data_IF_443404667787
#
_entry.id   IF_443404667787
#
_cell.length_a   1.000
_cell.length_b   1.000
_cell.length_c   1.000
_cell.angle_alpha   90.00
_cell.angle_beta   90.00
_cell.angle_gamma   90.00
#
_symmetry.space_group_name_H-M   'P 1'
#
loop_
_entity.id
_entity.type
_entity.pdbx_description
1 polymer ?
#
# COMPACT_ATOMS: atom_id res chain seq x y z
N UNK A 1 -19.33 -31.30 -7.14
CA UNK A 1 -18.18 -30.60 -6.04
C UNK A 1 -17.22 -29.74 -6.81
N UNK A 2 -16.94 -28.28 -6.53
CA UNK A 2 -15.87 -27.82 -7.66
C UNK A 2 -14.44 -27.66 -6.66
N UNK A 3 -13.35 -27.86 -7.86
CA UNK A 3 -12.00 -27.81 -7.34
C UNK A 3 -11.54 -27.10 -5.96
N UNK A 4 -12.29 -26.01 -5.88
CA UNK A 4 -12.43 -25.20 -4.94
C UNK A 4 -12.66 -25.75 -3.69
N UNK A 5 -13.75 -26.75 -3.58
CA UNK A 5 -14.04 -27.44 -2.20
C UNK A 5 -12.83 -28.25 -1.88
N UNK A 6 -12.27 -28.89 -2.88
CA UNK A 6 -10.71 -29.73 -2.32
C UNK A 6 -9.78 -29.39 -2.22
N UNK A 7 -9.50 -27.97 -2.03
CA UNK A 7 -8.67 -27.20 -1.92
C UNK A 7 -8.89 -26.63 -0.34
N UNK A 8 -9.88 -26.50 -0.12
CA UNK A 8 -9.98 -26.24 1.36
C UNK A 8 -8.93 -27.24 2.54
N UNK A 9 -9.05 -26.45 3.71
CA UNK A 9 -7.80 -26.93 4.58
C UNK A 9 -7.94 -28.90 4.94
N UNK A 10 -9.06 -28.99 4.83
CA UNK A 10 -9.30 -30.14 4.75
C UNK A 10 -10.59 -30.53 4.76
N UNK A 11 -10.92 -31.48 3.71
CA UNK A 11 -12.12 -32.34 3.70
C UNK A 11 -13.30 -33.76 3.90
N UNK A 12 -13.74 -33.65 4.30
CA UNK A 12 -14.14 -34.90 5.10
C UNK A 12 -15.25 -35.79 4.15
N UNK A 13 -15.35 -36.80 4.16
CA UNK A 13 -15.87 -37.46 3.54
C UNK A 13 -16.67 -37.54 1.93
N UNK A 14 -15.12 -37.96 1.64
CA UNK A 14 -15.59 -37.87 -0.37
C UNK A 14 -16.44 -38.74 -0.62
N UNK A 15 -16.80 -38.41 -1.51
CA UNK A 15 -17.86 -39.43 -2.50
C UNK A 15 -17.16 -40.08 -3.23
N UNK A 16 -17.83 -41.04 -4.18
CA UNK A 16 -16.65 -41.40 -5.25
C UNK A 16 -16.37 -40.86 -6.36
N UNK A 17 -17.64 -39.91 -6.71
CA UNK A 17 -16.88 -39.03 -8.17
C UNK A 17 -16.10 -37.97 -7.35
N UNK A 18 -16.32 -37.77 -6.42
CA UNK A 18 -15.57 -37.01 -5.94
C UNK A 18 -13.45 -36.81 -5.87
N UNK A 19 -13.23 -38.58 -5.76
CA UNK A 19 -12.19 -39.41 -5.44
C UNK A 19 -11.28 -39.33 -6.52
N UNK A 20 -11.76 -39.21 -7.82
CA UNK A 20 -11.15 -39.39 -9.14
C UNK A 20 -10.54 -37.63 -9.19
N UNK A 21 -11.24 -37.10 -8.98
CA UNK A 21 -10.46 -35.52 -8.73
C UNK A 21 -9.64 -35.54 -7.57
N UNK A 22 -9.82 -35.47 -6.33
CA UNK A 22 -8.93 -35.04 -5.83
C UNK A 22 -7.96 -36.51 -5.70
N UNK A 23 -7.55 -37.29 -6.29
CA UNK A 23 -6.56 -38.54 -6.78
C UNK A 23 -5.88 -37.40 -8.10
N UNK A 24 -6.08 -36.63 -8.95
CA UNK A 24 -6.25 -35.76 -9.77
C UNK A 24 -5.13 -34.52 -9.40
N UNK A 25 -5.72 -34.02 -7.93
CA UNK A 25 -5.45 -32.84 -7.66
C UNK A 25 -3.87 -32.92 -6.60
N UNK A 26 -3.96 -34.22 -5.92
CA UNK A 26 -2.60 -35.31 -5.37
C UNK A 26 -1.79 -35.53 -5.95
N UNK A 27 -2.05 -35.85 -7.36
CA UNK A 27 -1.09 -36.36 -8.26
C UNK A 27 -0.23 -34.93 -9.06
N UNK A 28 -0.85 -34.03 -9.41
CA UNK A 28 -0.03 -32.76 -8.87
C UNK A 28 0.32 -32.27 -7.90
N UNK A 29 0.21 -33.16 -6.61
CA UNK A 29 1.24 -32.54 -5.28
C UNK A 29 0.12 -31.08 -4.67
N UNK A 30 -1.10 -30.86 -5.56
CA UNK A 30 -1.86 -30.18 -4.65
C UNK A 30 -2.64 -30.49 -3.19
N UNK A 31 -2.88 -31.65 -3.51
CA UNK A 31 -3.51 -32.09 -2.00
C UNK A 31 -2.20 -33.21 -1.33
N UNK A 32 -2.55 -33.73 -0.08
CA UNK A 32 -1.91 -34.52 0.51
C UNK A 32 -2.46 -35.79 0.53
N UNK A 33 -1.67 -36.79 0.69
CA UNK A 33 -2.05 -38.43 0.63
C UNK A 33 -3.82 -38.60 1.18
N UNK A 34 -4.66 -39.15 0.30
CA UNK A 34 -6.05 -39.18 0.58
C UNK A 34 -5.66 -40.40 1.70
N UNK A 35 -6.40 -39.86 3.09
CA UNK A 35 -6.13 -40.83 4.35
C UNK A 35 -8.11 -41.57 4.49
N UNK A 36 -7.74 -42.75 4.81
CA UNK A 36 -8.79 -43.54 4.94
C UNK A 36 -8.90 -43.13 6.92
N UNK A 37 -9.77 -42.58 7.03
CA UNK A 37 -9.91 -42.64 8.50
C UNK A 37 -11.34 -43.27 9.36
N UNK A 38 -10.88 -44.41 10.19
CA UNK A 38 -11.99 -44.93 10.72
C UNK A 38 -12.11 -44.32 11.92
N UNK A 39 -13.89 -44.04 12.37
CA UNK A 39 -14.41 -43.44 13.00
C UNK A 39 -15.55 -43.89 14.03
N UNK A 40 -16.08 -43.58 14.69
CA UNK A 40 -17.32 -44.10 15.39
C UNK A 40 -18.39 -42.88 15.94
N UNK A 41 -19.51 -42.85 15.60
CA UNK A 41 -20.41 -42.08 16.23
C UNK A 41 -20.83 -42.01 17.96
N UNK A 42 -20.63 -40.65 18.85
CA UNK A 42 -21.06 -41.11 20.22
C UNK A 42 -22.41 -41.90 20.12
N UNK A 43 -23.64 -41.03 19.36
CA UNK A 43 -24.88 -41.55 19.37
C UNK A 43 -25.15 -42.23 18.28
N UNK A 44 -25.60 -43.44 18.22
CA UNK A 44 -25.87 -43.85 16.67
C UNK A 44 -27.49 -44.67 17.15
N UNK A 45 -28.12 -44.90 16.59
CA UNK A 45 -29.63 -45.28 16.77
C UNK A 45 -29.71 -46.69 17.04
N UNK A 46 -28.50 -47.39 17.16
CA UNK A 46 -28.27 -48.64 17.65
C UNK A 46 -27.94 -48.82 19.28
N UNK A 47 -27.84 -48.03 19.95
CA UNK A 47 -27.46 -47.55 20.91
C UNK A 47 -28.55 -47.95 22.27
N UNK A 48 -28.52 -48.49 23.14
CA UNK A 48 -29.89 -49.01 23.94
C UNK A 48 -30.21 -48.14 24.88
N UNK A 49 -29.58 -46.79 25.06
CA UNK A 49 -29.90 -45.12 25.75
C UNK A 49 -29.67 -44.52 24.33
N UNK A 50 -30.22 -44.76 23.07
CA UNK A 50 -30.09 -43.37 21.76
C UNK A 50 -30.69 -42.12 22.10
N UNK A 51 -32.06 -42.67 22.74
CA UNK A 51 -32.62 -41.65 22.74
C UNK A 51 -32.22 -40.56 23.89
N UNK A 52 -31.89 -41.31 25.12
CA UNK A 52 -31.26 -40.41 26.55
C UNK A 52 -30.01 -39.55 26.16
N UNK A 53 -29.48 -40.08 25.03
CA UNK A 53 -28.03 -39.48 24.95
C UNK A 53 -28.68 -38.41 23.72
N UNK A 54 -29.22 -38.52 22.73
CA UNK A 54 -29.70 -37.75 21.51
C UNK A 54 -30.35 -36.72 22.15
N UNK A 55 -30.99 -36.62 23.37
CA UNK A 55 -31.57 -35.52 24.02
C UNK A 55 -30.58 -34.52 24.78
N UNK A 56 -29.23 -34.67 24.75
CA UNK A 56 -28.33 -34.07 25.20
C UNK A 56 -27.32 -33.38 23.96
N UNK A 57 -27.61 -33.57 22.72
CA UNK A 57 -27.35 -33.04 21.48
C UNK A 57 -25.47 -33.27 21.11
N UNK A 58 -25.64 -34.50 21.38
CA UNK A 58 -24.27 -35.18 21.47
C UNK A 58 -24.14 -35.55 19.96
N UNK A 59 -23.33 -34.84 18.60
CA UNK A 59 -23.29 -35.74 17.58
C UNK A 59 -21.70 -35.58 17.28
N UNK A 60 -20.84 -35.58 18.19
CA UNK A 60 -19.23 -36.01 18.00
C UNK A 60 -18.93 -37.48 17.58
N UNK A 61 -17.69 -37.42 16.22
CA UNK A 61 -17.46 -38.32 15.73
C UNK A 61 -16.02 -38.38 16.37
N UNK A 62 -15.72 -39.65 16.84
CA UNK A 62 -14.39 -40.28 17.25
C UNK A 62 -13.56 -40.89 16.60
N UNK A 63 -12.36 -40.52 16.08
CA UNK A 63 -11.56 -40.74 15.03
C UNK A 63 -10.52 -42.20 16.21
N UNK A 64 -10.57 -43.26 15.59
CA UNK A 64 -10.17 -44.76 15.79
C UNK A 64 -8.53 -44.61 15.59
N UNK A 65 -7.91 -43.87 15.48
CA UNK A 65 -6.01 -43.52 15.15
C UNK A 65 -5.32 -44.23 15.88
N UNK A 66 -5.65 -44.59 17.25
CA UNK A 66 -4.79 -44.49 18.20
C UNK A 66 -4.98 -45.35 19.30
N UNK A 67 -6.84 -45.65 19.25
CA UNK A 67 -7.10 -46.91 20.69
C UNK A 67 -7.76 -47.79 19.83
N UNK A 68 -7.00 -49.01 19.38
CA UNK A 68 -7.88 -50.10 18.66
C UNK A 68 -8.52 -51.05 19.30
N UNK A 69 -9.02 -50.76 20.68
CA UNK A 69 -9.84 -51.29 21.03
C UNK A 69 -10.06 -51.13 23.18
N UNK A 70 -11.12 -51.08 23.31
CA UNK A 70 -11.42 -50.47 25.04
C UNK A 70 -12.35 -49.51 25.16
N UNK A 71 -12.39 -49.03 25.60
CA UNK A 71 -13.45 -47.67 26.60
C UNK A 71 -13.22 -46.53 26.03
N UNK A 72 -13.93 -45.30 25.35
CA UNK A 72 -13.31 -44.37 25.19
C UNK A 72 -14.70 -43.44 26.23
N UNK A 73 -13.90 -42.43 26.37
CA UNK A 73 -15.18 -40.95 26.81
C UNK A 73 -14.67 -39.90 25.69
N UNK A 74 -16.38 -39.65 25.15
CA UNK A 74 -16.61 -38.85 24.40
C UNK A 74 -16.32 -37.39 24.85
N UNK A 75 -15.17 -36.89 23.88
CA UNK A 75 -14.84 -35.33 24.37
C UNK A 75 -16.08 -34.34 24.65
N UNK A 76 -17.07 -34.14 23.33
CA UNK A 76 -17.80 -33.78 23.39
C UNK A 76 -18.87 -33.73 24.67
N UNK A 77 -19.52 -34.93 25.23
CA UNK A 77 -20.52 -35.50 26.54
C UNK A 77 -19.63 -36.17 27.36
N UNK A 78 -18.74 -36.48 27.71
CA UNK A 78 -18.66 -37.56 28.98
C UNK A 78 -18.80 -38.71 29.04
N UNK A 79 -19.84 -39.33 27.73
CA UNK A 79 -20.22 -41.04 27.82
C UNK A 79 -18.82 -41.34 27.62
N UNK A 80 -19.04 -42.67 28.95
CA UNK A 80 -17.85 -43.21 28.12
C UNK A 80 -18.56 -44.57 27.16
N UNK A 81 -18.03 -44.88 26.24
CA UNK A 81 -18.27 -45.62 25.00
C UNK A 81 -17.60 -46.82 25.07
N UNK A 82 -18.34 -47.98 25.38
CA UNK A 82 -17.76 -49.35 24.61
C UNK A 82 -17.30 -49.54 23.15
N UNK A 83 -15.76 -49.83 22.96
CA UNK A 83 -16.18 -49.10 21.12
C UNK A 83 -16.45 -50.57 20.60
N UNK A 84 -16.34 -51.57 20.62
CA UNK A 84 -17.01 -52.60 20.55
C UNK A 84 -18.68 -53.16 20.61
N UNK A 85 -18.99 -52.10 20.93
CA UNK A 85 -20.82 -51.99 20.77
C UNK A 85 -21.10 -50.91 19.54
N UNK A 86 -20.15 -50.30 18.89
CA UNK A 86 -19.94 -49.22 18.46
C UNK A 86 -19.84 -49.55 16.58
N UNK A 87 -20.50 -49.35 15.59
CA UNK A 87 -20.40 -49.68 14.31
C UNK A 87 -19.32 -48.49 13.88
N UNK A 88 -18.09 -49.01 13.33
CA UNK A 88 -17.23 -49.05 13.38
C UNK A 88 -17.50 -48.25 11.33
N UNK A 89 -17.27 -46.91 11.26
CA UNK A 89 -17.44 -46.04 9.50
C UNK A 89 -16.09 -45.96 9.46
N UNK A 90 -15.93 -46.02 8.02
CA UNK A 90 -14.49 -45.22 7.64
C UNK A 90 -15.06 -44.33 6.51
N UNK A 91 -14.25 -42.89 6.50
CA UNK A 91 -14.44 -41.57 5.83
C UNK A 91 -12.66 -41.71 4.78
N UNK A 92 -13.37 -41.11 3.74
CA UNK A 92 -11.94 -40.15 2.51
C UNK A 92 -11.93 -38.80 3.52
N UNK A 93 -10.28 -38.58 3.87
CA UNK A 93 -10.18 -37.29 4.47
C UNK A 93 -9.58 -36.80 3.56
N UNK A 94 -9.29 -35.83 2.69
CA UNK A 94 -7.65 -35.03 1.69
C UNK A 94 -7.42 -33.66 2.61
N UNK A 95 -6.41 -33.08 2.74
CA UNK A 95 -5.67 -31.84 3.26
C UNK A 95 -5.15 -30.97 2.17
N UNK A 96 -5.12 -29.77 2.04
CA UNK A 96 -4.61 -29.44 1.10
C UNK A 96 -3.07 -29.12 1.23
N UNK A 97 -2.22 -29.29 0.15
CA UNK A 97 -0.71 -28.60 0.13
C UNK A 97 -0.25 -27.46 0.04
N UNK A 98 -0.34 -26.77 0.73
CA UNK A 98 -0.48 -25.20 1.05
C UNK A 98 1.27 -25.03 -0.06
N UNK A 99 2.18 -25.38 -0.22
CA UNK A 99 3.16 -26.13 -1.07
C UNK A 99 3.59 -26.03 -2.70
N UNK A 100 2.23 -27.39 -2.48
CA UNK A 100 2.07 -27.73 -3.31
C UNK A 100 1.23 -27.04 -4.64
N UNK A 101 -0.07 -26.09 -3.91
CA UNK A 101 -0.19 -24.80 -4.52
C UNK A 101 0.32 -24.13 -4.79
N UNK A 102 1.35 -23.28 -3.94
CA UNK A 102 2.40 -22.27 -4.44
C UNK A 102 3.13 -22.91 -5.32
N UNK A 103 3.84 -24.35 -5.41
CA UNK A 103 4.44 -24.54 -6.72
C UNK A 103 4.03 -24.96 -7.90
N UNK A 104 2.93 -24.86 -8.24
CA UNK A 104 1.90 -25.36 -9.09
C UNK A 104 1.47 -23.72 -10.34
N UNK A 105 0.92 -23.27 -9.26
CA UNK A 105 0.58 -22.24 -9.38
C UNK A 105 1.21 -21.31 -10.28
N UNK A 106 2.94 -21.14 -9.41
CA UNK A 106 4.21 -20.18 -9.84
C UNK A 106 4.35 -21.00 -11.20
N UNK A 107 4.75 -22.28 -11.19
CA UNK A 107 5.06 -23.23 -12.44
C UNK A 107 4.32 -22.74 -13.45
N UNK A 108 3.10 -23.50 -13.57
CA UNK A 108 2.43 -22.68 -14.71
C UNK A 108 1.99 -21.22 -14.81
N UNK A 109 2.04 -20.50 -14.20
CA UNK A 109 2.02 -18.65 -14.63
C UNK A 109 3.82 -18.69 -15.35
N UNK A 110 4.49 -19.01 -14.66
CA UNK A 110 6.21 -19.34 -15.43
C UNK A 110 6.42 -19.92 -16.46
N UNK A 111 5.64 -21.15 -17.05
CA UNK A 111 5.53 -21.83 -18.01
C UNK A 111 4.86 -21.11 -18.90
N UNK A 112 3.64 -20.52 -18.91
CA UNK A 112 2.44 -19.79 -19.81
C UNK A 112 3.09 -18.75 -20.51
N UNK A 113 4.08 -18.12 -19.95
CA UNK A 113 4.44 -16.15 -20.03
C UNK A 113 6.01 -16.31 -20.88
N UNK A 114 6.76 -17.62 -20.75
CA UNK A 114 7.85 -17.61 -20.89
C UNK A 114 8.63 -16.68 -19.86
N UNK A 115 8.34 -16.92 -18.41
CA UNK A 115 9.40 -15.67 -17.89
C UNK A 115 9.79 -15.82 -16.69
N UNK A 116 10.56 -15.34 -15.66
CA UNK A 116 11.05 -15.63 -15.15
C UNK A 116 10.39 -15.40 -13.34
N UNK A 117 10.22 -16.28 -12.66
CA UNK A 117 9.38 -15.79 -11.69
C UNK A 117 10.25 -16.17 -10.41
N UNK A 118 9.88 -15.21 -9.28
CA UNK A 118 11.06 -15.36 -8.25
C UNK A 118 10.29 -15.26 -6.92
N UNK A 119 10.47 -16.09 -6.23
CA UNK A 119 9.83 -16.04 -4.71
C UNK A 119 10.16 -15.01 -3.44
N UNK A 120 9.09 -14.45 -2.73
CA UNK A 120 9.32 -13.50 -1.91
C UNK A 120 9.30 -13.96 -0.99
N UNK A 121 10.33 -14.05 -0.38
CA UNK A 121 10.59 -15.14 1.15
C UNK A 121 9.89 -14.37 1.93
N UNK A 122 9.53 -13.24 1.88
CA UNK A 122 9.54 -12.04 3.08
C UNK A 122 8.18 -11.81 3.25
N UNK A 123 7.44 -12.30 2.33
CA UNK A 123 5.65 -11.94 1.60
C UNK A 123 5.81 -10.84 1.38
N UNK A 124 4.63 -10.31 1.39
CA UNK A 124 3.88 -8.63 0.99
C UNK A 124 3.67 -8.15 2.34
N UNK A 125 3.89 -7.52 2.74
CA UNK A 125 3.75 -6.29 4.03
C UNK A 125 2.59 -5.20 3.67
N UNK A 126 1.53 -5.05 4.69
CA UNK A 126 0.30 -4.46 4.75
C UNK A 126 0.06 -4.28 5.99
N UNK A 127 0.42 -3.00 6.34
CA UNK A 127 0.22 -2.49 7.61
C UNK A 127 1.25 -3.26 8.59
N UNK A 128 0.91 -3.99 9.74
CA UNK A 128 1.63 -5.00 10.34
C UNK A 128 1.69 -6.50 9.82
N UNK A 129 0.99 -6.91 8.94
CA UNK A 129 0.57 -8.29 8.64
C UNK A 129 1.71 -8.66 7.55
N UNK A 130 1.81 -9.58 7.31
CA UNK A 130 2.66 -10.31 6.60
C UNK A 130 2.19 -11.14 5.61
N UNK A 131 1.49 -11.16 4.16
CA UNK A 131 0.80 -12.10 3.66
C UNK A 131 1.87 -12.78 2.98
N UNK A 132 1.55 -14.25 2.96
CA UNK A 132 2.15 -15.30 2.39
C UNK A 132 1.24 -16.70 1.95
N UNK A 133 2.10 -17.27 0.95
CA UNK A 133 3.19 -17.10 -0.26
C UNK A 133 2.70 -15.98 -0.85
N UNK A 134 3.81 -15.04 -1.61
CA UNK A 134 4.13 -14.60 -2.96
C UNK A 134 5.02 -14.93 -3.92
N UNK A 135 5.49 -14.16 -4.88
CA UNK A 135 5.77 -14.07 -5.86
C UNK A 135 6.33 -13.35 -6.67
N UNK A 136 6.86 -12.71 -7.24
CA UNK A 136 7.14 -12.10 -8.79
C UNK A 136 7.39 -12.74 -9.84
N UNK A 137 6.74 -12.28 -11.00
CA UNK A 137 7.02 -12.29 -12.79
C UNK A 137 7.57 -11.07 -13.20
N UNK A 138 8.47 -11.60 -13.83
CA UNK A 138 9.27 -10.83 -14.85
C UNK A 138 9.30 -10.36 -16.02
N UNK A 139 8.63 -9.96 -17.22
CA UNK A 139 8.44 -10.29 -18.50
C UNK A 139 9.28 -8.70 -18.98
N UNK A 140 10.42 -8.64 -19.56
CA UNK A 140 11.20 -7.33 -19.67
C UNK A 140 11.00 -6.74 -18.83
N UNK A 141 10.74 -5.21 -19.32
CA UNK A 141 11.23 -4.06 -18.13
C UNK A 141 9.84 -4.19 -17.17
N UNK A 142 8.79 -4.83 -17.37
CA UNK A 142 7.44 -4.95 -16.58
C UNK A 142 7.73 -6.26 -15.50
N UNK A 143 7.07 -6.05 -13.97
CA UNK A 143 7.02 -6.68 -12.94
C UNK A 143 5.51 -6.82 -12.56
N UNK A 144 5.38 -7.80 -12.31
CA UNK A 144 3.91 -8.21 -11.48
C UNK A 144 4.25 -9.04 -10.46
N UNK A 145 3.16 -8.83 -9.34
CA UNK A 145 3.34 -9.63 -8.05
C UNK A 145 2.42 -10.64 -8.12
N UNK A 146 2.41 -11.57 -7.37
CA UNK A 146 1.31 -12.78 -7.36
C UNK A 146 1.36 -12.87 -5.74
N UNK A 147 0.10 -12.77 -4.93
CA UNK A 147 0.04 -13.44 -3.41
C UNK A 147 -0.98 -14.44 -3.89
N UNK A 148 -0.35 -15.44 -3.15
CA UNK A 148 -1.89 -16.78 -3.26
C UNK A 148 -1.99 -16.82 -1.16
N UNK A 149 -3.40 -16.75 -1.33
CA UNK A 149 -4.44 -16.09 0.12
C UNK A 149 -5.08 -17.53 -0.35
N UNK A 150 -4.68 -18.14 1.25
CA UNK A 150 -5.61 -19.29 1.59
C UNK A 150 -6.81 -18.84 2.67
N UNK A 151 -6.54 -18.01 3.54
CA UNK A 151 -7.42 -17.68 4.30
C UNK A 151 -8.04 -16.53 4.04
N UNK A 152 -8.98 -15.63 4.91
CA UNK A 152 -9.38 -14.58 4.64
C UNK A 152 -8.87 -13.48 4.72
N UNK A 153 -8.67 -12.32 4.20
CA UNK A 153 -8.05 -10.95 4.35
C UNK A 153 -9.19 -10.50 5.25
N UNK A 154 -8.70 -9.38 6.28
CA UNK A 154 -9.50 -8.37 6.65
C UNK A 154 -9.65 -7.25 6.29
N UNK A 155 -10.37 -6.50 5.92
CA UNK A 155 -11.23 -5.28 5.06
C UNK A 155 -9.73 -4.60 4.86
N UNK A 156 -9.11 -3.91 6.53
CA UNK A 156 -8.28 -3.29 6.45
C UNK A 156 -7.13 -3.51 5.66
N UNK A 157 -6.60 -4.79 5.53
CA UNK A 157 -5.77 -5.44 5.03
C UNK A 157 -5.58 -4.95 3.24
N UNK A 158 -7.32 -5.62 3.26
CA UNK A 158 -7.53 -4.74 1.71
C UNK A 158 -7.40 -3.69 1.35
N UNK A 159 -8.14 -2.71 2.12
CA UNK A 159 -7.37 -1.05 1.73
C UNK A 159 -5.93 -1.08 1.54
N UNK A 160 -5.03 -1.48 2.55
CA UNK A 160 -4.00 -0.77 2.79
C UNK A 160 -3.55 -1.96 1.17
N UNK A 161 -3.72 -2.72 0.43
CA UNK A 161 -3.33 -3.15 -0.71
C UNK A 161 -3.94 -2.47 -1.51
N UNK A 162 -5.27 -1.80 -1.63
CA UNK A 162 -5.15 -0.55 -2.95
C UNK A 162 -4.41 0.65 -2.47
N UNK A 163 -4.16 0.86 -1.56
CA UNK A 163 -2.96 2.10 -0.97
C UNK A 163 -1.99 2.02 -1.54
N UNK A 164 -1.14 0.32 -1.67
CA UNK A 164 0.07 0.61 -2.20
C UNK A 164 -0.37 0.67 -4.32
N UNK A 165 -1.04 -0.01 -4.57
CA UNK A 165 -1.48 0.34 -6.12
C UNK A 165 -0.39 0.19 -7.07
N UNK A 166 0.04 -1.27 -6.51
CA UNK A 166 1.37 -1.41 -7.04
C UNK A 166 0.32 -3.13 -8.33
N UNK A 167 1.50 -3.00 -9.51
CA UNK A 167 0.92 -4.50 -9.99
C UNK A 167 0.72 -5.75 -9.08
N UNK A 168 -0.42 -6.07 -8.92
CA UNK A 168 -0.56 -7.47 -8.19
C UNK A 168 -2.25 -7.94 -8.50
N UNK A 169 -1.37 -9.61 -9.04
CA UNK A 169 -2.46 -10.40 -8.78
C UNK A 169 -3.05 -11.55 -7.39
N UNK A 170 -4.36 -11.77 -6.94
CA UNK A 170 -4.50 -12.33 -5.95
C UNK A 170 -4.86 -13.24 -6.14
N UNK A 171 -4.44 -14.86 -5.96
CA UNK A 171 -4.66 -16.16 -6.23
C UNK A 171 -5.74 -16.70 -4.44
N UNK A 172 -7.06 -16.63 -5.47
CA UNK A 172 -7.58 -17.34 -3.74
C UNK A 172 -7.69 -18.39 -3.99
N UNK A 173 -7.59 -19.60 -2.64
CA UNK A 173 -7.64 -20.74 -2.33
C UNK A 173 -8.54 -21.39 -1.42
N UNK A 174 -9.21 -22.29 -1.79
CA UNK A 174 -10.03 -23.07 -1.04
C UNK A 174 -11.71 -21.59 -0.28
N UNK A 175 -10.76 -21.69 1.13
CA UNK A 175 -11.96 -20.83 2.47
C UNK A 175 -11.32 -19.38 1.32
N UNK A 176 -10.89 -18.64 0.83
CA UNK A 176 -10.36 -17.27 0.62
C UNK A 176 -11.47 -17.10 -0.93
N UNK A 177 -11.92 -18.19 -1.45
CA UNK A 177 -12.46 -17.63 -2.75
C UNK A 177 -13.52 -17.19 -2.32
N UNK A 178 -14.74 -17.53 -1.74
CA UNK A 178 -15.49 -16.83 -1.64
C UNK A 178 -15.32 -15.19 -1.22
N UNK A 179 -14.40 -14.95 -1.13
CA UNK A 179 -14.07 -13.53 -0.90
C UNK A 179 -13.76 -12.85 -2.15
N UNK A 180 -13.49 -13.18 -3.40
CA UNK A 180 -13.31 -12.85 -4.67
C UNK A 180 -14.09 -11.35 -4.76
N UNK A 181 -15.61 -11.28 -4.39
CA UNK A 181 -16.66 -10.44 -4.75
C UNK A 181 -15.70 -9.21 -3.37
N UNK A 182 -15.41 -9.26 -2.73
CA UNK A 182 -14.75 -8.04 -1.61
C UNK A 182 -13.44 -7.34 -2.16
N UNK A 183 -12.31 -7.99 -3.22
CA UNK A 183 -11.52 -7.82 -4.03
C UNK A 183 -11.98 -7.14 -5.17
N UNK A 184 -12.49 -8.08 -5.72
CA UNK A 184 -13.23 -7.29 -6.88
C UNK A 184 -14.32 -5.79 -6.59
N UNK A 185 -15.12 -5.48 -6.02
CA UNK A 185 -15.66 -4.26 -5.73
C UNK A 185 -14.73 -3.53 -5.23
N UNK A 186 -13.21 -3.67 -4.55
CA UNK A 186 -11.90 -2.95 -4.25
C UNK A 186 -11.52 -2.60 -5.62
N UNK A 187 -11.52 -3.10 -7.12
CA UNK A 187 -10.64 -3.22 -7.93
C UNK A 187 -9.57 -3.65 -7.83
N UNK A 188 -9.50 -4.66 -7.02
CA UNK A 188 -8.17 -5.51 -7.23
C UNK A 188 -8.55 -6.55 -7.95
N UNK A 189 -7.34 -7.23 -8.68
CA UNK A 189 -7.63 -8.29 -9.39
C UNK A 189 -6.88 -9.52 -8.86
N UNK A 190 -8.13 -10.45 -8.35
CA UNK A 190 -8.02 -11.56 -8.36
C UNK A 190 -8.50 -12.82 -9.16
N UNK A 191 -8.13 -13.68 -8.79
CA UNK A 191 -8.74 -15.32 -9.79
C UNK A 191 -8.58 -16.40 -9.18
N UNK A 192 -9.39 -17.43 -8.91
CA UNK A 192 -9.59 -18.97 -8.05
C UNK A 192 -8.35 -19.69 -8.77
N UNK A 193 -7.48 -20.03 -7.85
CA UNK A 193 -6.55 -21.42 -7.88
C UNK A 193 -7.12 -22.25 -8.84
N UNK A 194 -8.53 -23.04 -8.45
CA UNK A 194 -9.07 -23.66 -9.66
C UNK A 194 -9.23 -23.27 -11.20
N UNK A 195 -9.32 -22.06 -11.21
CA UNK A 195 -9.31 -21.12 -12.71
C UNK A 195 -7.97 -21.55 -13.36
N UNK A 196 -6.50 -21.28 -12.68
CA UNK A 196 -5.37 -21.07 -12.93
C UNK A 196 -4.95 -23.04 -13.55
N UNK A 197 -5.94 -24.00 -11.89
CA UNK A 197 -5.38 -25.32 -12.86
C UNK A 197 -6.38 -25.65 -13.86
N UNK A 198 -7.71 -25.16 -14.09
CA UNK A 198 -8.78 -25.65 -15.29
C UNK A 198 -7.93 -25.16 -16.58
N UNK A 199 -7.14 -24.15 -16.71
CA UNK A 199 -6.92 -23.20 -17.83
C UNK A 199 -5.99 -24.00 -18.35
N UNK A 200 -5.17 -25.10 -18.09
CA UNK A 200 -4.22 -25.97 -18.67
C UNK A 200 -3.35 -24.95 -19.78
N UNK A 201 -2.42 -25.18 -21.01
CA UNK A 201 -1.88 -24.99 -21.92
C UNK A 201 -2.45 -23.38 -22.59
N UNK A 202 -3.54 -22.79 -22.10
CA UNK A 202 -4.26 -21.15 -22.58
C UNK A 202 -3.55 -19.91 -22.33
N UNK A 203 -2.17 -19.68 -22.35
CA UNK A 203 -1.51 -18.64 -22.32
C UNK A 203 -2.01 -17.59 -21.91
N UNK A 204 -3.43 -17.17 -22.95
CA UNK A 204 -3.86 -15.70 -23.32
C UNK A 204 -4.69 -15.68 -21.77
N UNK A 205 -5.41 -16.30 -20.93
CA UNK A 205 -6.02 -16.12 -20.09
C UNK A 205 -5.31 -15.33 -18.98
N UNK A 206 -3.91 -15.58 -18.56
CA UNK A 206 -2.56 -15.47 -17.59
C UNK A 206 -2.78 -14.01 -17.86
N UNK A 207 -2.19 -13.54 -19.13
CA UNK A 207 -1.55 -12.78 -19.83
C UNK A 207 -2.96 -11.46 -19.96
N UNK A 208 -3.98 -11.82 -19.73
CA UNK A 208 -5.18 -10.63 -19.74
C UNK A 208 -5.35 -10.61 -18.06
N UNK A 209 -5.02 -11.69 -17.82
CA UNK A 209 -5.30 -11.49 -16.36
C UNK A 209 -3.88 -10.09 -15.51
N UNK A 210 -2.75 -10.53 -15.99
CA UNK A 210 -1.47 -9.58 -15.53
C UNK A 210 -1.80 -8.02 -15.87
N UNK A 211 -2.40 -8.11 -17.59
CA UNK A 211 -2.96 -6.64 -18.30
C UNK A 211 -3.57 -5.86 -17.29
N UNK A 212 -4.48 -6.86 -16.75
CA UNK A 212 -5.93 -6.47 -15.36
C UNK A 212 -4.84 -5.43 -14.49
N UNK A 213 -3.77 -6.22 -13.77
CA UNK A 213 -3.35 -6.21 -12.91
C UNK A 213 -2.44 -5.04 -12.62
N UNK A 214 -2.21 -4.41 -13.80
CA UNK A 214 -1.31 -3.48 -14.50
C UNK A 214 -2.05 -2.55 -14.36
N UNK A 215 -2.91 -2.01 -15.02
CA UNK A 215 -4.27 -1.12 -15.42
C UNK A 215 -4.70 -0.60 -14.07
N UNK A 216 -4.38 0.17 -13.55
CA UNK A 216 -4.70 0.20 -11.96
C UNK A 216 -6.39 1.36 -12.86
N UNK A 217 -7.11 0.61 -11.99
CA UNK A 217 -8.42 1.27 -12.48
C UNK A 217 -9.21 2.49 -11.34
N UNK A 218 -8.22 2.98 -10.06
CA UNK A 218 -8.56 3.40 -8.80
C UNK A 218 -8.33 4.75 -9.01
N UNK A 219 -8.87 5.87 -8.88
CA UNK A 219 -8.74 7.18 -8.94
C UNK A 219 -7.73 7.44 -8.06
N UNK A 220 -6.54 8.08 -7.81
CA UNK A 220 -5.84 8.88 -7.02
C UNK A 220 -6.48 9.53 -5.83
N UNK A 221 -7.46 10.13 -5.88
CA UNK A 221 -8.18 10.64 -4.98
C UNK A 221 -8.91 9.61 -3.91
N UNK A 222 -9.60 8.84 -4.48
CA UNK A 222 -10.00 7.53 -3.45
C UNK A 222 -8.75 6.59 -2.84
N UNK A 223 -7.98 6.41 -3.75
CA UNK A 223 -6.53 6.32 -2.66
C UNK A 223 -6.00 6.77 -1.96
N UNK A 224 -5.55 8.52 -2.02
CA UNK A 224 -5.52 9.67 -0.60
C UNK A 224 -6.65 8.85 0.04
N UNK A 225 -8.04 9.56 0.04
CA UNK A 225 -8.98 9.12 0.78
C UNK A 225 -8.71 7.38 1.93
N UNK A 226 -8.28 6.46 1.27
CA UNK A 226 -8.39 5.35 1.80
C UNK A 226 -6.90 5.36 2.76
N UNK A 227 -6.12 5.68 2.19
CA UNK A 227 -4.60 6.08 2.99
C UNK A 227 -4.91 7.01 3.89
N UNK A 228 -5.86 8.02 3.92
CA UNK A 228 -6.04 9.33 5.51
C UNK A 228 -6.42 8.11 6.26
N UNK A 229 -7.68 7.63 5.79
CA UNK A 229 -8.61 7.15 6.79
C UNK A 229 -8.07 5.67 7.59
N UNK A 230 -7.33 4.73 6.65
CA UNK A 230 -6.05 3.49 7.14
C UNK A 230 -5.18 4.51 8.34
N UNK A 231 -4.41 5.61 8.07
CA UNK A 231 -3.92 6.75 8.87
C UNK A 231 -4.41 6.77 9.81
N UNK A 232 -5.31 7.36 10.00
CA UNK A 232 -6.16 8.13 11.46
C UNK A 232 -6.46 6.87 11.86
N UNK A 233 -7.26 5.56 11.18
CA UNK A 233 -7.96 4.87 11.99
C UNK A 233 -6.80 3.30 12.62
N UNK A 234 -6.10 3.30 11.98
CA UNK A 234 -4.90 2.44 12.30
C UNK A 234 -3.47 2.63 12.24
N UNK A 235 -2.92 4.05 12.92
CA UNK A 235 -1.58 4.40 13.10
C UNK A 235 -0.92 3.54 13.46
N UNK A 236 -1.17 3.14 14.65
CA UNK A 236 0.13 1.85 15.09
C UNK A 236 0.43 0.91 14.76
N UNK A 237 -0.21 0.43 13.54
CA UNK A 237 -0.07 -0.71 12.84
C UNK A 237 0.48 -0.11 11.25
N UNK A 238 -0.05 1.01 10.93
CA UNK A 238 0.70 2.05 9.58
C UNK A 238 2.06 1.86 9.67
N UNK A 239 2.51 1.88 8.56
CA UNK A 239 3.89 1.08 8.49
C UNK A 239 4.61 3.16 7.63
N UNK A 240 5.64 2.77 7.45
CA UNK A 240 6.38 3.97 6.43
C UNK A 240 5.95 3.72 5.00
N UNK A 241 5.91 2.57 4.53
CA UNK A 241 5.31 2.64 3.31
C UNK A 241 3.84 2.72 2.74
N UNK A 242 3.26 2.45 3.77
CA UNK A 242 1.67 3.11 3.36
C UNK A 242 1.82 4.24 3.60
N UNK A 243 2.85 5.10 4.38
CA UNK A 243 2.65 6.36 4.49
C UNK A 243 3.04 6.96 3.38
N UNK A 244 4.00 6.72 2.53
CA UNK A 244 5.07 7.04 1.22
C UNK A 244 4.12 7.29 -0.19
N UNK A 245 2.80 5.81 0.07
CA UNK A 245 1.85 5.58 -1.27
C UNK A 245 1.05 6.72 -0.88
N UNK A 246 0.73 7.20 0.60
CA UNK A 246 -0.48 7.98 0.73
C UNK A 246 0.49 9.59 0.40
N UNK A 247 1.17 9.83 0.69
CA UNK A 247 1.54 11.46 0.58
C UNK A 247 1.74 11.28 -1.52
N UNK A 248 1.84 10.20 -1.90
CA UNK A 248 1.97 10.00 -3.60
C UNK A 248 0.77 10.06 -3.78
N UNK A 249 -0.27 9.75 -3.17
CA UNK A 249 -1.90 9.54 -3.76
C UNK A 249 -2.25 11.23 -3.60
N UNK A 250 -2.04 11.33 -2.74
CA UNK A 250 -2.34 13.27 -1.62
C UNK A 250 -1.69 14.11 -3.04
N UNK A 251 -0.97 13.93 -3.55
CA UNK A 251 0.46 14.80 -4.60
C UNK A 251 -0.85 14.52 -5.89
N UNK A 252 -0.69 13.39 -6.53
CA UNK A 252 -1.01 12.92 -7.55
C UNK A 252 -2.47 13.26 -7.96
N UNK A 253 -3.41 13.15 -6.55
CA UNK A 253 -4.95 13.68 -6.44
C UNK A 253 -4.98 15.21 -7.00
N UNK A 254 -4.12 16.13 -6.29
CA UNK A 254 -3.84 17.54 -6.20
C UNK A 254 -2.83 17.80 -7.44
N UNK A 255 -2.01 17.57 -8.23
CA UNK A 255 -1.70 18.25 -9.02
C UNK A 255 -1.57 17.59 -10.41
N UNK A 256 -1.57 15.77 -10.62
CA UNK A 256 -1.52 15.07 -11.48
C UNK A 256 0.09 14.32 -12.04
N UNK A 257 0.77 15.24 -11.55
CA UNK A 257 2.51 15.66 -11.70
C UNK A 257 3.50 14.72 -11.02
N UNK A 258 2.84 14.36 -9.55
CA UNK A 258 3.86 13.71 -9.13
C UNK A 258 4.05 12.51 -9.13
N UNK A 259 5.24 11.96 -9.49
CA UNK A 259 5.48 10.31 -9.26
C UNK A 259 6.40 9.66 -8.11
N UNK A 260 6.08 8.64 -7.79
CA UNK A 260 6.92 7.78 -6.89
C UNK A 260 7.98 7.03 -7.53
N UNK A 261 9.33 7.50 -7.20
CA UNK A 261 10.23 6.73 -7.21
C UNK A 261 10.55 5.32 -6.57
N UNK A 262 10.71 5.00 -5.35
CA UNK A 262 10.69 4.16 -4.47
C UNK A 262 12.25 3.51 -4.71
N UNK A 263 13.07 3.63 -3.63
CA UNK A 263 14.40 3.46 -3.42
C UNK A 263 14.80 1.82 -3.15
N UNK A 264 13.54 0.93 -3.22
CA UNK A 264 14.00 -0.22 -2.99
C UNK A 264 14.72 -1.37 -3.76
N UNK A 265 13.29 -1.16 -4.69
CA UNK A 265 13.90 -2.26 -5.91
C UNK A 265 14.81 -2.40 -6.83
N UNK A 266 15.57 -0.93 -6.62
CA UNK A 266 16.74 -0.63 -7.77
C UNK A 266 18.29 -0.90 -6.98
N UNK A 267 18.53 -0.90 -5.51
CA UNK A 267 19.16 -0.90 -4.58
C UNK A 267 20.12 0.76 -5.09
N UNK A 268 19.56 1.74 -5.43
CA UNK A 268 20.15 2.78 -6.12
C UNK A 268 19.41 3.91 -4.99
N UNK A 269 20.30 4.80 -4.26
CA UNK A 269 19.72 6.04 -3.76
C UNK A 269 19.24 7.57 -4.22
N UNK A 270 17.85 7.27 -4.63
CA UNK A 270 17.18 7.79 -5.39
C UNK A 270 16.16 8.33 -3.93
N UNK A 271 15.04 9.25 -4.02
CA UNK A 271 14.05 10.35 -3.51
C UNK A 271 13.04 9.30 -3.56
N UNK A 272 12.31 9.75 -2.62
CA UNK A 272 11.15 8.64 -2.63
C UNK A 272 9.77 9.09 -3.41
N UNK A 273 9.96 10.65 -4.27
CA UNK A 273 9.28 10.93 -5.33
C UNK A 273 9.87 11.91 -5.78
N UNK A 274 9.11 12.45 -6.98
CA UNK A 274 9.10 13.82 -7.95
C UNK A 274 7.93 14.80 -7.57
N UNK A 275 7.70 15.68 -7.81
CA UNK A 275 6.71 16.73 -8.42
C UNK A 275 6.74 17.86 -8.95
N UNK A 276 6.00 18.00 -9.93
CA UNK A 276 6.26 18.99 -10.46
C UNK A 276 5.25 20.27 -10.79
N UNK A 277 5.43 20.82 -10.26
CA UNK A 277 4.47 22.35 -10.23
C UNK A 277 4.97 23.00 -11.58
N UNK A 278 3.93 22.83 -13.10
CA UNK A 278 4.21 23.62 -14.00
C UNK A 278 3.05 24.93 -13.95
N UNK A 279 3.33 26.24 -14.51
CA UNK A 279 2.94 27.49 -14.54
C UNK A 279 3.73 28.57 -15.23
N UNK A 280 3.03 29.09 -16.23
CA UNK A 280 3.62 30.33 -16.59
C UNK A 280 4.77 29.66 -17.89
N UNK A 281 4.92 28.93 -18.54
CA UNK A 281 5.84 28.11 -19.37
C UNK A 281 6.88 27.71 -18.96
N UNK A 282 6.84 27.26 -17.61
CA UNK A 282 8.23 26.92 -16.55
C UNK A 282 7.39 26.06 -15.61
N UNK A 283 8.76 24.77 -16.13
CA UNK A 283 8.32 23.54 -14.98
C UNK A 283 9.28 23.72 -13.35
N UNK A 284 8.33 23.85 -12.29
CA UNK A 284 8.96 24.29 -11.31
C UNK A 284 9.17 22.40 -10.65
N UNK A 285 9.89 21.70 -10.21
CA UNK A 285 10.04 20.48 -10.26
C UNK A 285 10.98 20.62 -8.67
N UNK A 286 10.24 19.56 -7.81
CA UNK A 286 10.35 19.37 -6.59
C UNK A 286 10.95 17.52 -6.13
N UNK A 287 11.85 17.52 -5.68
CA UNK A 287 12.08 16.37 -4.95
C UNK A 287 11.68 16.67 -3.30
N UNK A 288 11.00 15.21 -2.97
CA UNK A 288 10.21 14.57 -1.87
C UNK A 288 10.65 13.69 -1.50
N UNK A 289 10.63 13.43 -0.03
CA UNK A 289 10.89 12.19 1.24
C UNK A 289 9.69 12.15 1.67
N UNK A 290 9.21 11.16 2.25
CA UNK A 290 7.81 10.83 3.40
C UNK A 290 8.82 10.09 4.36
N UNK A 291 8.83 10.54 5.83
CA UNK A 291 9.62 10.40 6.73
C UNK A 291 8.02 10.12 8.19
N UNK A 292 8.04 9.43 7.89
CA UNK A 292 6.45 8.45 9.06
C UNK A 292 7.57 8.65 10.76
N UNK A 293 6.29 9.02 11.68
CA UNK A 293 6.31 8.61 12.73
C UNK A 293 5.18 8.42 13.66
N UNK A 294 5.34 6.56 14.24
CA UNK A 294 4.42 6.25 14.67
C UNK A 294 3.92 6.66 15.70
N UNK A 295 4.43 7.30 16.94
CA UNK A 295 4.03 8.22 17.88
C UNK A 295 3.15 9.31 17.89
N UNK A 296 1.93 10.32 17.89
CA UNK A 296 1.18 11.40 17.88
C UNK A 296 2.33 12.10 19.04
N UNK A 297 2.87 13.21 18.13
CA UNK A 297 3.09 14.45 18.81
C UNK A 297 4.35 14.31 19.21
N UNK A 298 4.97 12.84 18.65
CA UNK A 298 6.87 12.96 18.83
C UNK A 298 7.16 13.63 16.99
N UNK A 299 8.53 14.22 17.61
CA UNK A 299 9.16 14.62 15.94
C UNK A 299 10.08 13.69 15.67
N UNK A 300 9.96 13.08 14.38
CA UNK A 300 11.38 12.37 14.20
C UNK A 300 12.54 13.48 14.08
N UNK A 301 13.79 12.52 14.58
CA UNK A 301 14.93 12.96 14.06
C UNK A 301 15.62 12.89 12.96
N UNK A 302 16.05 13.70 11.96
CA UNK A 302 16.34 13.34 11.04
C UNK A 302 18.22 12.99 10.82
N UNK A 303 18.78 12.74 12.18
CA UNK A 303 20.11 12.55 11.94
C UNK A 303 20.73 11.69 11.44
N UNK A 304 20.01 10.50 11.29
CA UNK A 304 20.21 9.48 10.27
C UNK A 304 20.19 9.56 8.60
N UNK A 305 19.18 10.44 8.18
CA UNK A 305 18.57 10.82 7.00
C UNK A 305 19.65 12.07 6.41
N UNK A 306 20.21 13.09 6.69
CA UNK A 306 20.43 13.99 5.91
C UNK A 306 21.65 13.49 5.07
N UNK A 307 22.16 12.52 5.45
CA UNK A 307 23.51 12.86 4.10
C UNK A 307 22.29 11.57 3.20
N UNK A 308 21.91 11.14 2.65
CA UNK A 308 20.75 10.34 1.80
C UNK A 308 19.97 11.60 0.95
N UNK A 309 19.20 12.49 2.45
CA UNK A 309 18.86 13.67 1.47
C UNK A 309 19.21 14.70 0.42
N UNK A 310 20.81 14.56 1.45
CA UNK A 310 21.67 15.58 0.37
C UNK A 310 22.04 14.72 -0.93
N UNK A 311 22.22 13.35 -0.42
CA UNK A 311 22.86 12.84 -2.10
C UNK A 311 21.47 13.00 -3.08
N UNK A 312 20.80 12.88 -2.75
CA UNK A 312 19.15 12.79 -3.56
C UNK A 312 19.33 14.05 -4.26
N UNK A 313 19.83 15.35 -3.69
CA UNK A 313 19.69 16.51 -4.36
C UNK A 313 20.99 17.13 -5.32
N UNK A 314 21.89 16.42 -5.03
CA UNK A 314 22.52 16.32 -5.63
C UNK A 314 23.23 15.29 -6.63
N UNK A 315 22.72 14.28 -6.58
CA UNK A 315 23.10 13.14 -7.82
C UNK A 315 21.67 13.30 -8.95
N UNK A 316 20.47 14.05 -8.42
CA UNK A 316 19.59 14.69 -9.48
C UNK A 316 19.53 15.39 -10.14
N UNK A 317 20.95 16.70 -9.82
CA UNK A 317 21.30 17.86 -10.35
C UNK A 317 22.21 17.12 -11.36
N UNK A 318 23.21 16.04 -11.23
CA UNK A 318 24.52 15.96 -11.49
C UNK A 318 24.03 14.74 -12.88
N UNK A 319 23.15 13.67 -12.28
CA UNK A 319 22.74 12.89 -13.19
C UNK A 319 21.83 13.15 -14.65
N UNK A 320 21.95 14.31 -15.11
CA UNK A 320 20.92 14.96 -15.85
C UNK A 320 20.61 14.43 -16.96
N UNK A 321 19.85 13.40 -17.47
CA UNK A 321 19.05 13.66 -18.73
C UNK A 321 17.10 14.01 -17.89
N UNK A 322 17.53 14.28 -16.68
CA UNK A 322 16.34 15.02 -16.00
C UNK A 322 16.49 16.79 -16.50
N UNK A 323 17.60 17.07 -16.67
CA UNK A 323 17.13 18.92 -17.42
C UNK A 323 16.39 18.70 -19.03
N UNK A 324 16.59 17.39 -19.37
CA UNK A 324 15.80 17.15 -20.79
C UNK A 324 14.39 16.99 -20.30
N UNK A 325 13.60 16.83 -19.05
CA UNK A 325 12.44 16.65 -18.79
C UNK A 325 12.02 18.04 -17.88
N UNK A 326 12.73 18.27 -16.74
CA UNK A 326 12.59 19.24 -16.22
C UNK A 326 13.21 20.98 -16.17
N UNK A 327 12.55 21.65 -16.00
CA UNK A 327 13.32 22.98 -16.89
C UNK A 327 14.47 23.59 -15.55
N UNK A 328 14.28 22.95 -14.28
CA UNK A 328 15.67 23.52 -13.14
C UNK A 328 14.47 22.27 -11.70
N UNK A 329 15.15 21.83 -10.49
CA UNK A 329 15.05 22.13 -9.56
C UNK A 329 14.40 22.97 -8.24
N UNK A 330 13.05 23.24 -8.12
CA UNK A 330 12.92 24.30 -7.53
C UNK A 330 12.39 24.57 -5.58
N UNK A 331 12.64 23.35 -5.60
CA UNK A 331 12.70 23.09 -4.17
C UNK A 331 13.37 21.24 -3.66
N UNK A 332 13.17 21.01 -2.12
CA UNK A 332 13.18 19.79 -1.52
C UNK A 332 12.00 19.49 -0.54
N UNK A 333 10.94 18.76 -0.52
CA UNK A 333 10.00 18.70 0.31
C UNK A 333 9.61 17.35 1.26
N UNK A 334 10.09 17.84 2.28
CA UNK A 334 9.70 16.68 3.48
C UNK A 334 8.83 16.20 3.49
N UNK A 335 7.78 15.53 3.92
CA UNK A 335 6.14 15.10 4.55
C UNK A 335 6.55 14.41 5.25
N UNK A 336 5.99 14.65 6.90
CA UNK A 336 6.24 14.42 8.10
C UNK A 336 4.96 14.26 9.03
N UNK A 337 4.39 13.96 9.37
CA UNK A 337 3.28 14.38 10.57
C UNK A 337 4.34 15.24 11.96
N UNK A 338 5.28 15.65 12.07
CA UNK A 338 6.33 16.11 12.70
C UNK A 338 8.02 16.26 12.63
N UNK A 339 8.04 17.32 12.28
CA UNK A 339 10.15 16.85 12.46
C UNK A 339 10.37 18.14 13.62
N UNK A 340 11.32 18.59 14.45
CA UNK A 340 11.91 19.04 15.36
C UNK A 340 12.77 20.41 14.47
N UNK A 341 11.91 21.66 14.60
CA UNK A 341 12.76 22.59 13.96
C UNK A 341 14.63 22.75 13.88
N UNK A 342 15.08 21.85 15.40
CA UNK A 342 16.63 21.93 15.12
C UNK A 342 16.78 20.60 14.41
N UNK A 343 15.69 19.45 13.88
CA UNK A 343 16.26 19.06 12.53
C UNK A 343 16.80 19.43 11.15
N UNK A 344 15.31 20.67 11.19
CA UNK A 344 14.90 21.23 9.73
C UNK A 344 16.35 22.11 9.30
N UNK A 345 16.81 23.17 10.26
CA UNK A 345 18.15 24.01 10.73
C UNK A 345 19.00 22.73 10.02
N UNK A 346 19.54 21.68 10.93
CA UNK A 346 20.66 21.04 10.49
C UNK A 346 20.54 20.20 9.21
N UNK A 347 19.29 19.86 8.67
CA UNK A 347 19.39 19.58 7.44
C UNK A 347 20.09 20.35 6.19
N UNK A 348 19.38 21.78 6.56
CA UNK A 348 19.36 22.75 5.69
C UNK A 348 20.97 23.10 5.36
N UNK A 349 21.93 23.46 6.95
CA UNK A 349 23.12 23.48 6.81
C UNK A 349 23.92 22.32 6.11
N UNK A 350 23.51 21.30 6.34
CA UNK A 350 23.89 19.96 5.74
C UNK A 350 23.91 19.67 3.81
N UNK A 351 23.00 20.18 3.47
CA UNK A 351 22.30 20.12 2.42
C UNK A 351 23.36 21.65 1.58
N UNK A 352 23.69 22.89 2.41
CA UNK A 352 24.23 23.99 2.03
C UNK A 352 25.83 23.43 2.06
N UNK A 353 26.30 23.09 3.22
CA UNK A 353 27.87 22.47 3.01
C UNK A 353 27.84 21.23 2.09
N UNK A 354 27.03 20.33 1.67
CA UNK A 354 27.16 19.37 0.69
C UNK A 354 27.34 20.55 -0.83
N UNK A 355 26.32 21.27 -0.98
CA UNK A 355 26.66 22.07 -2.35
C UNK A 355 27.48 22.92 -2.14
N UNK A 356 28.08 23.39 -1.52
CA UNK A 356 29.34 24.04 -1.64
C UNK A 356 30.81 23.48 -1.52
N UNK A 357 30.50 22.07 -1.03
CA UNK A 357 31.55 20.78 -1.45
C UNK A 357 31.57 20.87 -2.49
N UNK A 358 30.90 20.88 -3.39
CA UNK A 358 30.66 20.24 -4.66
C UNK A 358 30.54 21.22 -5.71
N UNK A 359 30.78 22.08 -5.23
CA UNK A 359 30.64 23.77 -6.24
C UNK A 359 29.64 24.05 -7.14
N UNK A 360 28.63 23.86 -6.45
CA UNK A 360 27.01 23.47 -6.46
C UNK A 360 26.37 24.77 -6.18
N UNK A 361 26.08 25.49 -7.06
CA UNK A 361 24.81 27.19 -6.81
C UNK A 361 23.94 27.14 -6.55
N UNK A 362 22.87 25.75 -6.10
CA UNK A 362 21.53 25.74 -5.95
C UNK A 362 20.71 26.63 -5.01
N UNK A 363 19.74 27.28 -5.81
CA UNK A 363 19.05 28.48 -5.25
C UNK A 363 17.81 27.63 -4.88
N UNK A 364 17.11 26.27 -4.43
CA UNK A 364 16.61 26.18 -4.60
C UNK A 364 15.63 26.27 -2.73
N UNK A 365 14.70 26.09 -2.57
CA UNK A 365 14.21 25.66 -0.84
C UNK A 365 14.10 24.18 -0.71
N UNK A 366 14.26 24.40 0.93
CA UNK A 366 13.92 23.26 2.00
C UNK A 366 12.85 23.64 2.59
N UNK A 367 11.73 22.63 2.27
CA UNK A 367 10.63 22.54 2.67
C UNK A 367 9.95 21.49 3.73
N UNK A 368 9.48 21.52 4.68
CA UNK A 368 8.73 20.56 5.57
C UNK A 368 7.53 20.94 5.56
N UNK A 369 6.82 20.05 4.91
CA UNK A 369 4.95 19.87 4.66
C UNK A 369 4.89 19.27 5.53
N UNK A 370 3.97 19.65 6.88
CA UNK A 370 3.19 18.58 7.58
C UNK A 370 2.00 17.92 6.72
N UNK A 371 2.44 16.63 7.18
CA UNK A 371 1.22 15.46 6.50
C UNK A 371 -0.17 16.13 6.23
N UNK A 372 -0.95 16.62 7.76
CA UNK A 372 -2.21 16.99 8.22
C UNK A 372 -1.95 18.43 6.94
N UNK A 373 -1.52 18.86 6.69
CA UNK A 373 -1.34 20.44 5.80
C UNK A 373 -1.35 19.95 4.38
N UNK A 374 -1.24 18.82 3.93
CA UNK A 374 -1.31 18.08 2.51
C UNK A 374 -2.27 17.55 3.05
N UNK A 375 -2.77 16.51 3.48
CA UNK A 375 -3.91 16.36 3.74
C UNK A 375 -5.48 17.72 3.01
N UNK A 376 -4.90 18.47 4.27
CA UNK A 376 -6.22 19.77 3.81
C UNK A 376 -5.68 20.42 1.95
N UNK A 377 -4.71 20.73 1.72
CA UNK A 377 -4.72 21.09 0.51
C UNK A 377 -5.60 19.52 -1.14
N UNK A 378 -5.30 18.51 -0.17
CA UNK A 378 -5.94 17.49 -1.04
C UNK A 378 -7.15 18.02 -0.92
N UNK A 379 -8.02 17.77 -0.03
CA UNK A 379 -9.46 17.94 0.45
C UNK A 379 -10.07 19.39 -0.12
N UNK A 380 -9.16 20.21 0.56
CA UNK A 380 -9.77 21.61 -0.73
C UNK A 380 -9.79 21.37 -2.26
N UNK A 381 -8.49 20.94 -2.55
CA UNK A 381 -9.22 20.44 -3.97
C UNK A 381 -9.97 19.70 -4.34
N UNK A 382 -10.51 18.62 -3.65
CA UNK A 382 -11.50 17.99 -3.40
C UNK A 382 -12.66 18.40 -3.89
N UNK A 383 -12.93 19.84 -2.91
CA UNK A 383 -13.77 20.55 -2.51
C UNK A 383 -14.43 21.49 -3.46
N UNK A 384 -13.27 21.53 -4.58
CA UNK A 384 -13.36 22.87 -5.54
C UNK A 384 -13.01 22.21 -6.81
N UNK A 385 -12.84 21.24 -7.00
CA UNK A 385 -12.41 20.43 -8.02
C UNK A 385 -12.22 21.29 -9.61
N UNK A 386 -13.52 21.90 -9.73
CA UNK A 386 -14.07 22.60 -10.90
C UNK A 386 -13.56 24.44 -10.69
N UNK A 387 -13.31 24.76 -10.08
CA UNK A 387 -12.44 25.76 -9.55
C UNK A 387 -10.92 25.78 -9.92
N UNK A 388 -10.74 24.86 -9.08
CA UNK A 388 -9.01 24.30 -9.68
C UNK A 388 -8.46 24.08 -10.96
N UNK A 389 -9.47 23.40 -11.70
CA UNK A 389 -9.65 22.67 -12.81
C UNK A 389 -9.58 23.76 -13.66
N UNK A 390 -10.63 24.81 -13.60
CA UNK A 390 -10.54 25.88 -14.27
C UNK A 390 -9.63 27.43 -14.40
N UNK A 391 -8.45 27.44 -13.07
CA UNK A 391 -7.62 27.86 -12.72
C UNK A 391 -6.21 27.06 -12.41
N UNK A 392 -5.88 26.29 -13.31
CA UNK A 392 -4.81 24.62 -12.41
C UNK A 392 -3.68 25.45 -12.39
N UNK A 393 -3.28 26.42 -13.31
CA UNK A 393 -1.98 27.48 -13.30
C UNK A 393 -1.91 28.40 -12.24
N UNK A 394 -2.79 29.35 -12.08
CA UNK A 394 -2.88 29.89 -10.83
C UNK A 394 -2.85 29.33 -9.69
N UNK A 395 -3.80 28.05 -8.66
CA UNK A 395 -2.94 27.27 -8.10
C UNK A 395 -2.40 26.59 -7.92
N UNK A 396 -1.35 26.00 -8.96
CA UNK A 396 -0.04 25.76 -8.92
C UNK A 396 1.13 26.85 -8.62
N UNK A 397 0.97 28.05 -9.00
CA UNK A 397 1.94 29.57 -8.77
C UNK A 397 1.52 29.63 -7.18
N UNK A 398 0.64 29.78 -6.67
CA UNK A 398 0.01 29.60 -5.17
C UNK A 398 0.65 28.76 -4.15
N UNK A 399 0.45 27.58 -4.79
CA UNK A 399 1.34 26.30 -4.06
C UNK A 399 2.83 26.58 -4.16
N UNK A 400 3.20 26.64 -5.28
CA UNK A 400 4.32 26.98 -5.52
C UNK A 400 5.44 27.94 -4.76
N UNK A 401 4.50 29.38 -4.31
CA UNK A 401 4.66 30.30 -3.33
C UNK A 401 4.86 30.03 -1.79
N UNK A 402 4.11 28.72 -1.67
CA UNK A 402 3.66 28.39 -0.24
C UNK A 402 5.10 27.92 0.43
N UNK A 403 5.57 26.74 -0.93
CA UNK A 403 6.92 26.02 -0.62
C UNK A 403 8.16 26.90 -0.38
N UNK A 404 8.27 28.00 -1.19
CA UNK A 404 9.36 28.75 -1.73
C UNK A 404 9.55 30.25 -0.61
N UNK A 405 8.55 30.65 -0.07
CA UNK A 405 8.37 31.63 0.61
C UNK A 405 8.14 31.52 2.22
N UNK A 406 8.03 30.65 2.92
CA UNK A 406 7.23 29.99 3.61
C UNK A 406 6.76 31.01 4.96
N UNK A 407 6.12 31.17 5.92
CA UNK A 407 5.57 32.00 6.90
C UNK A 407 4.92 33.35 6.41
N UNK A 408 4.00 33.73 6.84
CA UNK A 408 3.19 34.53 7.32
C UNK A 408 3.00 34.73 8.60
N UNK A 409 3.52 33.72 9.70
CA UNK A 409 3.72 32.94 10.71
C UNK A 409 4.94 33.73 11.59
N UNK A 410 4.97 35.11 11.95
CA UNK A 410 6.63 35.36 12.24
C UNK A 410 7.27 35.19 13.66
N UNK A 411 8.13 34.14 13.62
CA UNK A 411 9.25 33.95 14.77
C UNK A 411 9.56 34.91 14.82
N UNK A 412 9.63 34.86 16.42
CA UNK A 412 10.05 36.31 17.33
C UNK A 412 11.46 36.22 16.56
N UNK A 413 11.90 37.64 16.27
CA UNK A 413 13.29 38.03 15.55
C UNK A 413 14.52 37.58 16.09
N UNK A 414 14.71 37.09 17.06
CA UNK A 414 15.81 37.09 17.84
C UNK A 414 15.85 35.28 17.85
N UNK A 415 15.17 34.52 17.04
CA UNK A 415 15.29 33.44 16.93
C UNK A 415 16.43 32.98 15.23
N UNK A 416 16.27 33.43 14.91
CA UNK A 416 17.09 33.89 13.75
C UNK A 416 18.21 33.94 12.83
N UNK A 417 18.79 34.73 13.92
CA UNK A 417 19.93 35.49 13.38
C UNK A 417 21.00 34.78 13.08
N UNK A 418 21.58 34.48 11.72
CA UNK A 418 22.72 34.02 11.47
C UNK A 418 22.35 32.64 10.30
N UNK A 419 21.70 32.18 9.45
CA UNK A 419 21.90 31.50 8.19
C UNK A 419 21.15 32.11 7.19
N UNK A 420 21.83 32.80 5.57
CA UNK A 420 20.42 32.01 4.71
C UNK A 420 19.91 31.10 4.31
N UNK A 421 19.09 30.90 5.03
CA UNK A 421 18.46 29.45 4.95
C UNK A 421 17.22 29.46 4.61
N UNK A 422 16.82 29.20 3.49
CA UNK A 422 15.58 29.18 2.94
C UNK A 422 15.28 27.55 3.15
N UNK A 423 14.45 27.55 4.82
CA UNK A 423 13.88 26.70 5.25
C UNK A 423 12.70 26.99 5.50
N UNK A 424 11.41 26.51 4.90
CA UNK A 424 10.56 26.51 5.59
C UNK A 424 9.49 25.78 6.15
N UNK A 425 8.18 25.81 6.94
CA UNK A 425 7.47 25.05 7.66
C UNK A 425 5.89 25.74 7.07
N UNK A 426 5.41 24.24 6.66
CA UNK A 426 4.10 24.82 6.37
C UNK A 426 3.06 23.84 7.01
N UNK A 427 2.51 24.78 7.62
CA UNK A 427 0.98 24.29 8.85
C UNK A 427 -0.31 24.79 7.57
N UNK A 428 -1.59 23.58 8.18
CA UNK A 428 -2.56 23.96 7.70
C UNK A 428 -3.34 25.37 7.82
N UNK A 429 -2.62 26.23 8.39
CA UNK A 429 -3.09 27.77 8.25
C UNK A 429 -2.29 28.28 7.30
N UNK A 430 -1.09 28.09 6.70
CA UNK A 430 -0.84 28.34 5.78
C UNK A 430 -0.86 28.36 4.13
N UNK A 431 -1.75 27.14 4.59
CA UNK A 431 -2.64 26.51 3.48
C UNK A 431 -4.08 27.11 3.49
N UNK A 432 -4.70 27.72 4.64
CA UNK A 432 -5.71 28.16 4.77
C UNK A 432 -5.95 29.60 4.01
N UNK A 433 -4.61 30.24 4.15
CA UNK A 433 -4.82 31.51 3.59
C UNK A 433 -4.43 31.48 2.24
N UNK A 434 -4.17 30.55 1.30
CA UNK A 434 -3.57 30.05 -0.02
C UNK A 434 -4.93 29.95 -0.38
N UNK A 435 -5.80 29.09 0.29
CA UNK A 435 -7.45 29.00 -0.11
C UNK A 435 -7.77 30.27 -0.27
N UNK A 436 -7.58 30.74 1.00
CA UNK A 436 -8.66 31.87 0.87
C UNK A 436 -7.97 33.38 -0.33
N UNK A 437 -6.74 32.85 -0.73
CA UNK A 437 -5.98 33.99 -1.92
C UNK A 437 -6.37 33.71 -2.78
N UNK A 438 -6.53 32.25 -3.22
CA UNK A 438 -6.70 31.60 -4.40
C UNK A 438 -8.78 31.78 -4.83
N UNK A 439 -9.40 31.78 -3.87
CA UNK A 439 -10.84 31.57 -3.63
C UNK A 439 -11.39 33.26 -3.88
N UNK A 440 -10.53 33.74 -3.06
CA UNK A 440 -10.55 35.24 -3.08
C UNK A 440 -11.44 35.53 -4.67
N UNK A 441 -11.88 36.13 -5.43
CA UNK A 441 -12.30 37.62 -6.51
C UNK A 441 -11.11 38.07 -6.36
N UNK A 442 -10.18 37.74 -7.37
CA UNK A 442 -8.74 38.25 -7.44
C UNK A 442 -9.13 39.39 -8.20
N UNK A 443 -8.81 40.47 -7.37
CA UNK A 443 -9.26 42.08 -7.82
C UNK A 443 -8.54 42.08 -9.16
N UNK A 444 -8.78 42.23 -10.55
CA UNK A 444 -7.87 42.26 -11.40
C UNK A 444 -6.51 43.20 -10.53
N UNK A 445 -5.38 42.39 -11.04
CA UNK A 445 -4.10 43.43 -11.17
C UNK A 445 -4.45 44.52 -11.83
N UNK A 446 -4.87 45.50 -11.13
CA UNK A 446 -4.48 46.90 -11.34
C UNK A 446 -3.13 47.06 -10.57
N UNK A 447 -2.62 47.38 -11.42
CA UNK A 447 -0.98 48.05 -11.04
C UNK A 447 -1.81 49.01 -9.80
N UNK A 448 -1.40 48.54 -8.60
CA UNK A 448 -1.36 49.73 -7.57
C UNK A 448 -0.52 50.57 -7.90
N UNK A 449 -0.58 51.63 -8.58
CA UNK A 449 0.48 52.58 -8.57
C UNK A 449 1.04 52.97 -7.11
N UNK A 450 2.28 52.62 -7.06
CA UNK A 450 2.65 52.83 -5.33
C UNK A 450 2.88 53.97 -5.09
N UNK A 451 1.40 54.79 -5.00
CA UNK A 451 1.04 55.96 -4.56
C UNK A 451 2.27 56.94 -3.52
N UNK A 452 2.07 56.09 -2.41
CA UNK A 452 3.37 56.73 -1.84
C UNK A 452 4.90 56.12 -2.54
N UNK A 453 5.42 55.34 -2.93
CA UNK A 453 6.50 55.46 -3.62
C UNK A 453 6.51 57.08 -4.69
N UNK A 454 5.16 57.12 -5.40
CA UNK A 454 5.55 57.92 -6.65
C UNK A 454 5.38 59.70 -5.96
N UNK A 455 4.98 59.41 -4.97
CA UNK A 455 4.56 60.83 -3.94
C UNK A 455 5.90 61.11 -2.86
N UNK A 456 7.00 59.96 -2.66
CA UNK A 456 8.22 59.97 -2.06
C UNK A 456 9.10 60.27 -3.05
N UNK A 457 9.04 60.36 -4.67
CA UNK A 457 9.77 60.27 -5.60
C UNK A 457 9.32 62.03 -5.82
N UNK A 458 8.42 62.57 -5.98
CA UNK A 458 7.73 63.81 -5.53
C UNK A 458 8.32 64.72 -4.71
N UNK A 459 8.33 63.91 -3.56
CA UNK A 459 8.99 64.79 -2.33
C UNK A 459 10.47 65.04 -2.42
N UNK A 460 11.17 64.11 -2.93
CA UNK A 460 12.85 63.83 -3.12
C UNK A 460 13.40 65.18 -3.91
N UNK A 461 12.25 65.92 -4.96
CA UNK A 461 12.55 66.54 -6.07
C UNK A 461 12.51 68.02 -5.70
N UNK A 462 11.67 68.09 -4.59
CA UNK A 462 11.94 69.47 -3.91
C UNK A 462 13.42 69.38 -3.18
N UNK A 463 14.57 69.80 -3.55
CA UNK A 463 15.55 70.50 -2.67
C UNK A 463 16.86 70.20 -3.23
#
# INVERSE_FOLDING_TARGET
MTIDRLLQPSVHGLTEDQLESARSLEELGLLREIEEREYIKCVSPKDDDYFEVKERGCDEEIGLSEVPDGNITCPGCGRNIELYKKTRRSRLITHRDDRGVYSYVRDVIKHELDARASKINNGLRFLDTRLKPAFTVRHGANQTRFLIQFEYTSSEILDSIQVFNQPLVVVLVGNAVPQATQYEQRGLTCVAASEIIEIGDSSADIEQLISSARESKIPAGQLADKGIDLYSKHRSRYTWREFEHTVQHCFSASFETSRLLGGEESGEQVPEGVLSLDYEDSSHAYIWDAKYVQEPGESRGLSGEYENMAKHLVNFRRESNVKDIYDDLSGYLIISPGVSDSSMVRLAERIQRRLTENDDDWNGSVTHLQFDALVHIFQAVQSDRDGVQAKSREFRKHVHRLFTKGNYHDPDPDTYMEADQRVFDVSTEDVDKIFREFIAPQEPETERVNIDGYLANIRSLDY
#
